data_IF_479539165012
#
_entry.id   IF_479539165012
#
_cell.length_a   1.000
_cell.length_b   1.000
_cell.length_c   1.000
_cell.angle_alpha   90.00
_cell.angle_beta   90.00
_cell.angle_gamma   90.00
#
_symmetry.space_group_name_H-M   'P 1'
#
loop_
_entity.id
_entity.type
_entity.pdbx_description
1 polymer ?
#
# COMPACT_ATOMS: atom_id res chain seq x y z
N UNK A 1 1.04 -8.73 6.41
CA UNK A 1 0.84 -8.47 8.04
C UNK A 1 -0.03 -7.39 7.72
N UNK A 2 -0.60 -7.38 8.67
CA UNK A 2 -1.67 -6.42 8.48
C UNK A 2 -1.23 -5.05 9.22
N UNK A 3 -0.33 -4.37 9.17
CA UNK A 3 0.34 -3.42 9.67
C UNK A 3 -0.60 -2.18 8.85
N UNK A 4 -1.64 -2.18 9.69
CA UNK A 4 -2.65 -0.77 9.42
C UNK A 4 -2.18 0.60 9.32
N UNK A 5 -1.27 0.59 10.37
CA UNK A 5 -0.52 1.92 10.84
C UNK A 5 0.38 2.25 9.73
N UNK A 6 1.39 1.15 9.49
CA UNK A 6 2.20 1.40 8.38
C UNK A 6 1.11 1.79 7.07
N UNK A 7 0.61 1.10 6.85
CA UNK A 7 -0.20 1.58 5.39
C UNK A 7 -1.87 3.11 5.54
N UNK A 8 -1.73 3.40 6.89
CA UNK A 8 -2.04 4.42 7.09
C UNK A 8 -1.29 5.88 6.79
N UNK A 9 -0.47 5.60 7.91
CA UNK A 9 0.50 6.60 7.41
C UNK A 9 0.98 6.78 6.11
N UNK A 10 1.48 6.01 5.62
CA UNK A 10 1.85 6.03 3.86
C UNK A 10 0.75 6.55 3.34
N UNK A 11 -0.06 6.35 3.49
CA UNK A 11 -1.63 6.82 2.35
C UNK A 11 -1.52 8.30 2.88
N UNK A 12 -1.79 8.66 4.23
CA UNK A 12 -1.70 10.38 5.24
C UNK A 12 -1.14 10.94 4.23
N UNK A 13 0.54 10.60 4.28
CA UNK A 13 1.49 11.41 3.87
C UNK A 13 1.28 11.79 2.39
N UNK A 14 1.02 10.85 1.38
CA UNK A 14 0.92 10.85 -0.13
C UNK A 14 -0.20 11.71 -0.24
N UNK A 15 -1.68 11.44 0.51
CA UNK A 15 -3.08 12.11 0.52
C UNK A 15 -3.02 13.52 0.84
N UNK A 16 -2.15 13.96 1.99
CA UNK A 16 -1.84 15.60 2.74
C UNK A 16 -1.07 16.24 1.39
N UNK A 17 -0.25 15.33 0.87
CA UNK A 17 -0.09 16.57 -0.88
C UNK A 17 -1.05 16.88 -1.56
N UNK A 18 -1.88 16.20 -1.86
CA UNK A 18 -3.03 16.19 -2.91
C UNK A 18 -4.18 16.95 -2.29
N UNK A 19 -4.75 16.79 -1.08
CA UNK A 19 -5.52 17.15 -0.53
C UNK A 19 -5.57 18.10 0.47
N UNK A 20 -4.14 18.31 0.72
CA UNK A 20 -3.76 18.84 1.94
C UNK A 20 -4.13 18.60 3.65
N UNK A 21 -3.42 18.65 4.91
CA UNK A 21 -3.76 17.64 6.55
C UNK A 21 -4.97 17.55 6.53
N UNK A 22 -5.85 18.19 6.37
CA UNK A 22 -7.29 18.26 7.07
C UNK A 22 -7.97 17.06 6.24
N UNK A 23 -7.96 17.21 4.87
CA UNK A 23 -9.02 16.42 3.77
C UNK A 23 -8.46 15.21 3.78
N UNK A 24 -6.62 15.22 4.08
CA UNK A 24 -6.19 13.97 3.75
C UNK A 24 -6.47 12.92 4.77
N UNK A 25 -6.68 12.92 6.11
CA UNK A 25 -7.67 11.69 6.76
C UNK A 25 -8.94 11.09 6.16
N UNK A 26 -9.62 11.89 5.82
CA UNK A 26 -10.63 11.19 4.81
C UNK A 26 -10.47 10.35 3.64
N UNK A 27 -9.26 10.95 2.82
CA UNK A 27 -9.00 10.48 1.81
C UNK A 27 -7.90 9.01 2.11
N UNK A 28 -7.20 8.86 2.68
CA UNK A 28 -5.88 8.22 3.30
C UNK A 28 -7.08 6.58 3.79
N UNK A 29 -8.44 7.01 4.41
CA UNK A 29 -9.02 5.72 4.66
C UNK A 29 -9.24 4.92 3.75
N UNK A 30 -9.39 5.14 1.84
CA UNK A 30 -9.36 4.75 0.76
C UNK A 30 -8.11 3.91 0.49
N UNK A 31 -6.90 4.11 1.30
CA UNK A 31 -6.10 3.32 1.13
C UNK A 31 -6.07 1.99 2.11
N UNK A 32 -6.91 2.17 2.90
CA UNK A 32 -7.36 1.01 4.19
C UNK A 32 -8.03 0.47 3.49
N UNK A 33 -8.74 0.15 2.04
CA UNK A 33 -10.02 -0.52 1.52
C UNK A 33 -9.90 -1.92 1.49
N UNK A 34 -8.27 -2.22 1.02
CA UNK A 34 -8.37 -3.88 1.01
C UNK A 34 -8.12 -4.70 2.08
N UNK A 35 -7.97 -4.09 2.98
CA UNK A 35 -7.99 -5.12 4.53
C UNK A 35 -9.20 -4.83 4.69
N UNK A 36 -10.09 -4.53 4.30
CA UNK A 36 -11.74 -4.77 4.87
C UNK A 36 -12.02 -6.16 5.04
N UNK A 37 -11.14 -7.07 3.88
CA UNK A 37 -11.32 -8.05 3.90
C UNK A 37 -11.25 -9.34 5.41
N UNK A 38 -9.93 -8.71 6.08
CA UNK A 38 -9.90 -8.92 7.25
C UNK A 38 -11.45 -9.41 8.37
N UNK A 39 -12.32 -8.55 7.86
CA UNK A 39 -13.55 -8.67 9.26
C UNK A 39 -14.44 -10.25 8.52
N UNK A 40 -14.22 -10.41 7.39
CA UNK A 40 -14.25 -11.44 6.53
C UNK A 40 -13.40 -12.76 7.05
N UNK A 41 -12.87 -12.77 7.90
CA UNK A 41 -11.83 -14.11 8.11
C UNK A 41 -10.77 -14.04 6.95
N UNK A 42 -10.83 -13.28 6.11
CA UNK A 42 -9.88 -14.10 5.11
C UNK A 42 -9.11 -12.43 5.30
N UNK A 43 -8.01 -12.96 4.91
CA UNK A 43 -6.82 -11.27 4.81
C UNK A 43 -6.10 -11.90 3.38
N UNK A 44 -5.85 -10.71 2.51
CA UNK A 44 -5.48 -10.51 1.10
C UNK A 44 -6.44 -11.70 0.15
N UNK A 45 -7.55 -11.00 0.07
CA UNK A 45 -8.38 -12.12 -0.96
C UNK A 45 -8.23 -10.88 -2.24
N UNK A 46 -9.70 -11.41 -2.96
CA UNK A 46 -10.38 -10.28 -3.97
C UNK A 46 -9.90 -8.82 -3.52
N UNK A 47 -10.19 -8.60 -2.93
CA UNK A 47 -9.82 -6.94 -2.79
C UNK A 47 -8.29 -6.69 -2.63
N UNK A 48 -7.66 -7.13 -2.43
CA UNK A 48 -6.12 -7.31 -3.12
C UNK A 48 -5.28 -7.57 -4.57
N UNK A 49 -7.04 -7.90 -5.42
CA UNK A 49 -6.40 -7.59 -6.39
C UNK A 49 -6.24 -6.62 -7.34
N UNK A 50 -5.39 -5.67 -7.96
CA UNK A 50 -5.25 -4.71 -8.72
C UNK A 50 -6.18 -4.57 -10.20
N UNK A 51 -6.16 -5.90 -10.49
CA UNK A 51 -7.08 -6.01 -11.70
C UNK A 51 -8.65 -5.93 -11.22
N UNK A 52 -9.33 -6.56 -10.44
CA UNK A 52 -10.63 -6.03 -9.99
C UNK A 52 -10.76 -4.92 -9.62
N UNK A 53 -9.55 -4.29 -8.64
CA UNK A 53 -9.66 -2.30 -8.69
C UNK A 53 -9.79 -1.92 -9.43
N UNK A 54 -8.97 -1.96 -10.57
CA UNK A 54 -9.01 -1.39 -11.76
C UNK A 54 -10.26 -1.41 -12.53
N UNK A 55 -10.88 -2.59 -12.64
CA UNK A 55 -12.33 -2.58 -13.54
C UNK A 55 -13.26 -1.87 -12.76
N UNK A 56 -13.10 -1.67 -11.32
CA UNK A 56 -14.58 -1.06 -10.56
C UNK A 56 -13.86 -0.17 -10.86
N UNK A 57 -12.91 0.30 -10.24
CA UNK A 57 -12.70 2.10 -10.62
C UNK A 57 -12.49 2.99 -12.18
N UNK A 58 -12.61 2.58 -13.17
CA UNK A 58 -12.46 2.69 -14.15
C UNK A 58 -13.40 3.45 -14.82
N UNK A 59 -14.89 2.53 -14.80
CA UNK A 59 -16.37 3.19 -14.80
C UNK A 59 -16.38 3.99 -14.30
N UNK A 60 -16.05 4.14 -12.89
CA UNK A 60 -16.95 4.81 -11.61
C UNK A 60 -15.94 6.63 -11.44
N UNK A 61 -14.52 6.30 -12.19
CA UNK A 61 -14.21 7.70 -13.16
C UNK A 61 -14.65 7.89 -13.61
N UNK A 62 -14.58 7.02 -14.61
CA UNK A 62 -15.33 8.11 -16.16
C UNK A 62 -16.89 8.00 -15.73
N UNK A 63 -17.92 7.56 -15.23
CA UNK A 63 -19.41 8.24 -14.41
C UNK A 63 -18.53 9.73 -14.21
N UNK A 64 -18.10 9.62 -13.17
CA UNK A 64 -17.49 10.92 -12.25
C UNK A 64 -17.34 11.97 -13.37
N UNK A 65 -16.02 11.61 -14.39
CA UNK A 65 -15.86 12.42 -15.70
C UNK A 65 -16.91 12.57 -16.12
N UNK A 66 -17.38 12.70 -16.99
CA UNK A 66 -18.84 12.47 -17.42
C UNK A 66 -20.03 13.47 -16.72
N UNK A 67 -20.44 12.95 -15.39
CA UNK A 67 -21.67 13.57 -15.20
C UNK A 67 -20.90 14.96 -13.60
N UNK A 68 -19.75 15.06 -13.46
CA UNK A 68 -19.36 15.62 -12.15
C UNK A 68 -18.41 16.57 -12.16
N UNK A 69 -17.57 16.93 -11.35
CA UNK A 69 -16.79 17.94 -11.85
C UNK A 69 -15.05 17.29 -12.13
N UNK A 70 -14.15 17.98 -12.65
CA UNK A 70 -12.80 17.94 -12.73
C UNK A 70 -11.98 17.75 -11.21
N UNK A 71 -12.46 18.73 -9.87
CA UNK A 71 -12.19 18.48 -9.00
C UNK A 71 -12.31 16.58 -8.50
N UNK A 72 -13.51 16.37 -8.52
CA UNK A 72 -14.21 15.10 -7.87
C UNK A 72 -13.21 14.05 -8.68
N UNK A 73 -13.14 14.14 -9.88
CA UNK A 73 -12.26 12.74 -10.90
C UNK A 73 -10.69 13.27 -10.41
N UNK A 74 -9.99 14.07 -9.99
CA UNK A 74 -8.88 13.59 -9.22
C UNK A 74 -8.70 13.19 -7.88
N UNK A 75 -10.01 13.64 -7.15
CA UNK A 75 -10.05 12.90 -5.90
C UNK A 75 -10.10 11.48 -6.53
N UNK A 76 -10.96 11.10 -6.80
CA UNK A 76 -11.55 9.86 -7.66
C UNK A 76 -9.86 9.04 -7.98
N UNK A 77 -9.57 9.55 -8.54
CA UNK A 77 -8.15 9.16 -8.99
C UNK A 77 -7.28 8.77 -7.67
N UNK A 78 -7.09 10.05 -6.99
CA UNK A 78 -6.41 10.11 -5.58
C UNK A 78 -6.75 8.46 -4.62
N UNK A 79 -7.66 8.18 -4.75
CA UNK A 79 -8.20 7.09 -3.62
C UNK A 79 -8.00 6.16 -4.70
N UNK A 80 -8.11 5.70 -6.13
CA UNK A 80 -7.54 4.73 -6.42
C UNK A 80 -6.09 4.56 -6.04
N UNK A 81 -5.20 5.37 -6.64
CA UNK A 81 -3.94 5.15 -6.01
C UNK A 81 -3.65 4.83 -5.13
N UNK A 82 -3.81 5.56 -4.04
CA UNK A 82 -4.23 5.25 -2.18
C UNK A 82 -4.38 3.68 -1.98
N UNK A 83 -5.45 3.29 -2.49
CA UNK A 83 -5.89 1.99 -2.71
C UNK A 83 -4.94 0.91 -3.73
N UNK A 84 -4.01 0.93 -4.51
CA UNK A 84 -3.15 0.62 -5.39
C UNK A 84 -1.99 0.49 -4.65
N UNK A 85 -1.82 1.85 -3.88
CA UNK A 85 -0.02 1.66 -3.05
C UNK A 85 -0.24 0.60 -2.29
N UNK A 86 -1.44 0.49 -1.15
CA UNK A 86 -1.94 -0.22 -0.48
C UNK A 86 -1.46 -2.02 -0.85
N UNK A 87 -2.11 -2.28 -2.02
CA UNK A 87 -1.54 -3.46 -2.75
C UNK A 87 -0.13 -3.83 -3.05
N UNK A 88 0.27 -2.73 -3.70
CA UNK A 88 1.81 -2.41 -3.76
C UNK A 88 2.98 -2.81 -2.40
N UNK A 89 2.48 -2.04 -1.24
CA UNK A 89 3.16 -2.18 -0.05
C UNK A 89 3.38 -3.83 0.56
N UNK A 90 1.73 -4.32 0.00
CA UNK A 90 1.93 -6.00 0.49
C UNK A 90 2.50 -6.59 -0.58
N UNK A 91 2.87 -6.95 -1.57
CA UNK A 91 3.82 -7.31 -2.10
C UNK A 91 4.99 -7.14 -1.84
N UNK A 92 5.73 -6.77 -0.88
CA UNK A 92 6.85 -6.27 0.00
C UNK A 92 6.62 -7.20 1.29
N UNK A 93 5.75 -7.13 1.73
CA UNK A 93 5.50 -8.45 2.94
C UNK A 93 4.97 -9.63 2.79
N UNK A 94 4.11 -9.81 2.53
CA UNK A 94 3.84 -11.54 1.88
C UNK A 94 3.11 -11.41 0.45
N UNK A 95 2.68 -12.95 0.27
CA UNK A 95 2.49 -13.03 -0.95
C UNK A 95 0.55 -12.25 -1.42
N UNK A 96 0.73 -12.02 -2.44
CA UNK A 96 -0.66 -10.47 -2.04
C UNK A 96 -1.34 -11.25 -4.04
N UNK A 97 -2.41 -11.74 -4.22
CA UNK A 97 -3.06 -12.12 -4.97
C UNK A 97 -3.59 -10.53 -6.08
N UNK A 98 -2.59 -9.93 -6.50
CA UNK A 98 -1.88 -8.89 -7.10
C UNK A 98 -2.77 -9.21 -8.83
N UNK A 99 -2.46 -10.08 -9.97
CA UNK A 99 -3.49 -10.16 -11.02
C UNK A 99 -4.39 -11.01 -11.01
N UNK A 100 -5.41 -11.35 -9.55
CA UNK A 100 -6.19 -12.23 -9.79
C UNK A 100 -7.44 -11.47 -10.23
N UNK A 101 -8.64 -12.16 -11.01
CA UNK A 101 -8.70 -13.33 -11.57
C UNK A 101 -7.78 -13.47 -12.93
N UNK A 102 -7.15 -12.75 -13.44
CA UNK A 102 -6.24 -12.37 -14.83
C UNK A 102 -5.13 -13.60 -14.50
N UNK A 103 -4.81 -14.36 -13.49
CA UNK A 103 -3.87 -15.15 -12.84
C UNK A 103 -4.03 -15.58 -11.51
N UNK A 104 -3.81 -16.96 -11.29
CA UNK A 104 -3.87 -17.87 -10.25
C UNK A 104 -3.14 -17.66 -9.22
N UNK A 105 -2.26 -16.90 -9.04
CA UNK A 105 -0.92 -16.93 -8.68
C UNK A 105 -0.80 -15.61 -7.46
N UNK A 106 -0.60 -15.76 -6.44
CA UNK A 106 -0.02 -14.81 -5.47
C UNK A 106 1.44 -14.27 -5.32
N UNK A 107 1.73 -13.53 -5.40
CA UNK A 107 3.33 -12.63 -5.48
C UNK A 107 3.73 -12.13 -4.67
N UNK A 108 5.25 -11.83 -4.22
CA UNK A 108 5.89 -11.47 -3.32
C UNK A 108 7.28 -11.09 -3.76
N UNK A 109 7.55 -10.23 -3.54
CA UNK A 109 8.50 -9.58 -4.20
C UNK A 109 9.68 -9.25 -3.11
N UNK A 110 11.09 -9.54 -2.83
CA UNK A 110 12.31 -9.19 -1.80
C UNK A 110 12.77 -8.67 -2.50
N UNK A 111 13.26 -7.25 -1.70
CA UNK A 111 14.54 -6.54 -2.64
C UNK A 111 15.30 -6.11 -1.07
N UNK A 112 16.55 -6.80 -1.44
CA UNK A 112 17.92 -6.41 -0.54
C UNK A 112 19.26 -6.25 -1.03
N UNK A 113 20.24 -5.32 -0.22
CA UNK A 113 20.93 -4.97 -0.47
C UNK A 113 22.36 -5.06 0.44
N UNK A 114 22.82 -6.12 0.07
CA UNK A 114 23.96 -6.73 0.83
C UNK A 114 25.66 -6.24 1.04
N UNK A 115 26.07 -5.56 1.76
CA UNK A 115 27.39 -4.88 2.14
C UNK A 115 27.93 -5.83 2.32
N UNK A 116 29.33 -6.29 2.12
CA UNK A 116 30.38 -6.88 2.49
C UNK A 116 31.81 -6.29 2.61
N UNK A 117 32.85 -6.70 3.87
CA UNK A 117 34.08 -6.24 3.90
C UNK A 117 34.99 -7.00 3.97
N UNK A 118 35.64 -7.66 3.01
CA UNK A 118 36.50 -8.61 3.15
C UNK A 118 38.17 -8.36 4.07
N UNK A 119 38.47 -9.55 4.29
CA UNK A 119 39.87 -9.18 4.85
C UNK A 119 40.94 -8.98 3.65
N UNK A 120 41.37 -7.49 3.62
CA UNK A 120 42.36 -6.93 2.74
C UNK A 120 41.60 -5.59 2.04
N UNK A 121 40.29 -5.30 3.27
CA UNK A 121 39.89 -3.76 2.89
C UNK A 121 38.64 -3.60 1.53
N UNK A 122 38.70 -5.11 0.79
CA UNK A 122 38.11 -5.09 -0.39
C UNK A 122 36.05 -4.78 0.23
N UNK A 123 35.60 -3.66 -0.13
CA UNK A 123 33.98 -3.14 0.06
C UNK A 123 33.71 -3.75 -1.32
N UNK A 124 32.46 -4.66 -1.03
CA UNK A 124 31.08 -4.73 -1.82
C UNK A 124 29.90 -4.55 -1.49
N UNK A 125 29.24 -4.18 -2.34
CA UNK A 125 27.94 -3.90 -2.40
C UNK A 125 27.10 -4.64 -3.69
N UNK A 126 25.83 -5.55 -3.18
CA UNK A 126 25.28 -6.87 -3.95
C UNK A 126 24.01 -6.40 -3.78
N UNK A 127 23.21 -6.08 -5.13
CA UNK A 127 21.43 -5.88 -4.90
C UNK A 127 21.42 -7.43 -5.18
N UNK A 128 20.23 -7.71 -4.75
CA UNK A 128 18.99 -9.13 -4.49
C UNK A 128 17.84 -8.77 -5.16
N UNK A 129 17.06 -8.80 -5.66
CA UNK A 129 15.72 -8.81 -6.14
C UNK A 129 15.10 -10.27 -6.12
N UNK A 130 14.52 -10.64 -5.41
CA UNK A 130 13.53 -11.59 -5.58
C UNK A 130 12.12 -12.11 -6.03
N UNK A 131 11.68 -12.77 -6.66
CA UNK A 131 10.44 -12.69 -6.89
C UNK A 131 9.65 -14.13 -6.36
N UNK A 132 8.98 -14.09 -5.26
CA UNK A 132 7.89 -15.49 -5.21
C UNK A 132 6.52 -15.71 -5.83
N UNK A 133 6.45 -16.66 -5.99
CA UNK A 133 4.99 -16.91 -5.96
C UNK A 133 4.11 -18.19 -5.33
N UNK A 134 3.37 -18.19 -5.29
CA UNK A 134 2.47 -19.32 -4.91
C UNK A 134 0.92 -19.09 -5.50
N UNK A 135 0.41 -20.50 -5.55
CA UNK A 135 -1.00 -20.24 -6.38
C UNK A 135 -1.69 -19.88 -5.03
N UNK A 136 -2.94 -19.33 -5.16
CA UNK A 136 -3.96 -18.71 -4.71
C UNK A 136 -4.64 -19.70 -4.49
N UNK A 137 -4.80 -19.50 -2.49
CA UNK A 137 -5.73 -19.61 -1.73
C UNK A 137 -6.63 -19.03 -0.93
N UNK A 138 -7.76 -18.98 -1.82
CA UNK A 138 -8.62 -18.30 -0.80
C UNK A 138 -9.60 -19.08 0.63
N UNK A 139 -8.46 -19.05 1.48
CA UNK A 139 -9.50 -19.88 2.96
C UNK A 139 -9.61 -19.23 4.32
N UNK A 140 -11.10 -19.18 4.70
CA UNK A 140 -11.34 -18.91 6.05
C UNK A 140 -10.37 -18.91 7.13
N UNK A 141 -9.72 -18.32 7.92
CA UNK A 141 -8.99 -18.24 9.02
C UNK A 141 -8.60 -17.17 9.74
N UNK A 142 -8.00 -17.51 11.03
CA UNK A 142 -7.80 -16.38 11.97
C UNK A 142 -6.59 -16.16 11.26
N UNK A 143 -7.43 -14.29 10.53
CA UNK A 143 -6.10 -13.48 10.58
C UNK A 143 -5.27 -12.97 11.80
N UNK A 144 -3.80 -13.56 11.79
CA UNK A 144 -3.24 -13.13 12.78
C UNK A 144 -2.44 -12.04 12.39
N UNK A 145 -1.51 -11.15 13.76
CA UNK A 145 -0.51 -10.06 12.81
C UNK A 145 -1.02 -8.62 13.73
N UNK A 146 0.03 -8.07 13.96
CA UNK A 146 0.15 -6.97 14.65
C UNK A 146 -0.26 -6.05 14.00
N UNK A 147 -1.29 -5.41 14.06
CA UNK A 147 -2.19 -3.87 13.79
C UNK A 147 -1.43 -2.77 13.39
N UNK A 148 -0.50 -2.72 14.93
CA UNK A 148 0.44 -1.75 14.91
C UNK A 148 2.05 -2.67 15.54
N UNK A 149 2.80 -2.57 14.17
CA UNK A 149 3.95 -3.31 14.02
C UNK A 149 5.13 -2.14 14.91
N UNK A 150 6.20 -2.52 15.49
CA UNK A 150 7.75 -1.93 15.87
C UNK A 150 8.49 -0.81 15.08
N UNK A 151 8.57 -1.97 13.24
CA UNK A 151 9.01 -1.18 12.29
C UNK A 151 7.87 -0.02 12.14
N UNK A 152 6.87 -0.43 12.16
CA UNK A 152 5.30 1.02 11.58
C UNK A 152 5.51 1.95 12.47
N UNK A 153 5.91 1.59 13.51
CA UNK A 153 5.77 2.89 14.87
C UNK A 153 6.61 3.84 14.36
N UNK A 154 7.88 3.13 14.15
CA UNK A 154 9.13 4.38 13.46
C UNK A 154 8.52 4.86 12.72
N UNK A 155 8.56 4.44 11.76
CA UNK A 155 7.48 4.81 10.06
C UNK A 155 6.97 5.63 10.66
N UNK A 156 5.68 5.70 11.52
CA UNK A 156 4.48 6.31 11.54
C UNK A 156 5.59 8.10 12.45
N UNK A 157 6.63 7.50 13.08
CA UNK A 157 6.88 8.62 14.19
C UNK A 157 8.13 9.47 13.00
N UNK A 158 8.69 8.97 12.38
CA UNK A 158 9.82 9.62 11.08
C UNK A 158 8.95 10.55 9.76
N UNK A 159 7.09 10.21 10.02
CA UNK A 159 6.82 10.92 8.49
C UNK A 159 5.91 11.76 9.13
N UNK A 160 5.71 11.64 10.55
CA UNK A 160 5.00 12.41 11.25
C UNK A 160 6.02 13.76 11.41
N UNK A 161 6.96 13.53 12.11
CA UNK A 161 8.19 14.54 12.19
C UNK A 161 8.35 15.08 11.17
N UNK A 162 8.48 14.69 9.53
CA UNK A 162 8.68 15.32 8.45
C UNK A 162 7.09 15.95 8.31
N UNK A 163 6.09 15.67 8.40
CA UNK A 163 5.16 16.49 7.73
C UNK A 163 5.14 17.76 8.98
N UNK A 164 4.88 17.98 10.13
CA UNK A 164 5.22 18.42 10.79
C UNK A 164 6.67 19.85 10.64
N UNK A 165 7.75 19.31 10.04
CA UNK A 165 9.09 20.23 9.69
C UNK A 165 8.49 20.50 8.58
N UNK A 166 7.80 19.88 7.58
CA UNK A 166 7.10 21.02 6.34
C UNK A 166 6.43 22.16 6.40
N UNK A 167 5.53 21.81 7.95
CA UNK A 167 4.38 22.74 8.04
C UNK A 167 4.82 23.73 8.93
N UNK A 168 6.43 23.69 9.55
CA UNK A 168 6.70 25.00 9.89
C UNK A 168 7.49 25.69 9.16
N UNK A 169 8.33 24.90 7.84
CA UNK A 169 9.59 25.55 7.04
C UNK A 169 9.45 25.57 5.52
N UNK A 170 8.25 25.28 5.32
CA UNK A 170 7.29 25.04 3.61
C UNK A 170 6.53 26.68 3.76
N UNK A 171 6.20 27.02 3.43
CA UNK A 171 5.26 28.25 3.57
C UNK A 171 4.03 27.72 2.59
#
# INVERSE_FOLDING_TARGET
>A
MPDVLTHFITSYVIASRIAGYRRAVLLCLFGLLPDIDVFLGMHRWCTHSIVIATLIATPLIGVIWLFRSRKLVRIAIAAYLLYAIHIVLDLFTAPTPLLWPAYWEAYMISIEVVGFIEPGAEIGIVPHVELYSEPVKFVVHRVEGPIVSTPGVLIAIALTSLLLIDRIYVP
#
